data_IF_697574546500
#
_entry.id   IF_697574546500
#
_cell.length_a   1.000
_cell.length_b   1.000
_cell.length_c   1.000
_cell.angle_alpha   90.00
_cell.angle_beta   90.00
_cell.angle_gamma   90.00
#
_symmetry.space_group_name_H-M   'P 1'
#
loop_
_entity.id
_entity.type
_entity.pdbx_description
1 polymer ?
#
# COMPACT_ATOMS: atom_id res chain seq x y z
N UNK A 1 46.45 39.58 6.88
CA UNK A 1 45.44 38.22 6.52
C UNK A 1 44.28 38.65 8.00
N UNK A 2 43.56 39.32 8.01
CA UNK A 2 42.58 39.69 8.98
C UNK A 2 41.19 40.44 8.16
N UNK A 3 41.79 40.76 7.10
CA UNK A 3 40.56 41.53 6.51
C UNK A 3 39.67 41.38 5.80
N UNK A 4 40.14 40.08 5.05
CA UNK A 4 39.74 39.29 3.77
C UNK A 4 38.02 38.52 4.13
N UNK A 5 38.40 37.99 5.91
CA UNK A 5 37.24 37.57 6.41
C UNK A 5 36.21 37.73 6.75
N UNK A 6 36.25 39.15 7.21
CA UNK A 6 35.26 39.88 7.32
C UNK A 6 34.09 40.28 6.32
N UNK A 7 34.87 40.24 4.87
CA UNK A 7 34.09 40.81 3.92
C UNK A 7 33.14 39.66 3.59
N UNK A 8 33.49 38.90 3.66
CA UNK A 8 32.92 36.91 3.50
C UNK A 8 31.86 36.84 4.07
N UNK A 9 31.51 37.11 5.55
CA UNK A 9 30.99 37.20 5.95
C UNK A 9 29.92 38.52 5.98
N UNK A 10 29.84 39.33 5.64
CA UNK A 10 29.06 40.26 5.65
C UNK A 10 28.63 40.30 4.53
N UNK A 11 29.41 39.63 3.30
CA UNK A 11 28.19 39.38 1.81
C UNK A 11 27.42 37.76 2.28
N UNK A 12 27.46 37.05 2.98
CA UNK A 12 26.59 36.02 2.97
C UNK A 12 25.44 36.07 3.68
N UNK A 13 25.47 37.02 5.19
CA UNK A 13 24.42 37.55 5.70
C UNK A 13 23.47 38.54 4.59
N UNK A 14 23.95 39.21 3.69
CA UNK A 14 23.17 40.40 3.07
C UNK A 14 22.34 39.47 2.02
N UNK A 15 22.83 38.24 1.38
CA UNK A 15 21.86 37.18 0.18
C UNK A 15 20.89 36.53 1.34
N UNK A 16 20.91 35.99 2.69
CA UNK A 16 20.01 35.29 3.06
C UNK A 16 18.79 36.30 3.67
N UNK A 17 19.43 38.06 4.13
CA UNK A 17 18.24 38.50 4.41
C UNK A 17 17.46 39.23 2.61
N UNK A 18 17.69 38.88 1.96
CA UNK A 18 17.37 39.55 0.57
C UNK A 18 16.09 38.28 -0.02
N UNK A 19 16.52 37.07 0.59
CA UNK A 19 15.51 35.79 0.15
C UNK A 19 14.62 35.63 1.36
N UNK A 20 14.53 36.37 2.14
CA UNK A 20 13.76 36.39 3.26
C UNK A 20 11.92 37.45 2.82
N UNK A 21 12.80 38.23 2.27
CA UNK A 21 11.56 39.03 2.10
C UNK A 21 10.38 38.86 0.70
N UNK A 22 10.62 37.77 0.30
CA UNK A 22 9.86 37.49 -1.50
C UNK A 22 8.70 36.08 -0.67
N UNK A 23 8.41 35.94 0.40
CA UNK A 23 6.79 34.78 0.85
C UNK A 23 5.64 36.12 0.48
N UNK A 24 5.62 36.03 -0.68
CA UNK A 24 4.13 36.47 -0.96
C UNK A 24 3.49 35.28 -0.52
N UNK A 25 2.62 35.34 0.51
CA UNK A 25 0.79 34.64 0.54
C UNK A 25 0.18 34.47 -0.64
N UNK A 26 0.03 33.52 -1.62
CA UNK A 26 -1.02 33.56 -2.79
C UNK A 26 -2.14 33.20 -2.07
N UNK A 27 -2.97 33.88 -1.68
CA UNK A 27 -4.38 34.39 -1.41
C UNK A 27 -5.35 34.33 -2.65
N UNK A 28 -5.49 32.67 -3.13
CA UNK A 28 -6.18 32.61 -4.38
C UNK A 28 -7.88 32.59 -4.02
N UNK A 29 -8.26 34.06 -4.19
CA UNK A 29 -10.19 33.69 -4.24
C UNK A 29 -10.57 32.63 -4.67
N UNK A 30 -11.41 31.57 -4.29
CA UNK A 30 -12.47 30.99 -4.50
C UNK A 30 -13.48 31.35 -5.55
N UNK A 31 -12.81 30.77 -6.84
CA UNK A 31 -14.16 31.01 -8.10
C UNK A 31 -15.68 30.00 -7.86
N UNK A 32 -16.50 30.56 -8.14
CA UNK A 32 -18.09 30.07 -7.83
C UNK A 32 -18.38 29.21 -8.78
N UNK A 33 -18.18 27.91 -8.79
CA UNK A 33 -18.77 27.17 -10.33
C UNK A 33 -19.35 26.37 -9.43
N UNK A 34 -20.64 25.24 -9.54
CA UNK A 34 -21.22 24.54 -8.84
C UNK A 34 -20.93 23.57 -8.86
N UNK A 35 -21.07 22.60 -7.75
CA UNK A 35 -21.18 21.15 -6.75
C UNK A 35 -20.90 19.92 -7.83
N UNK A 36 -20.09 18.99 -8.13
CA UNK A 36 -20.06 17.89 -7.67
C UNK A 36 -18.74 16.93 -8.03
N UNK A 37 -18.18 16.62 -6.58
CA UNK A 37 -16.33 16.46 -7.19
C UNK A 37 -15.25 17.21 -6.87
N UNK A 38 -15.71 18.19 -5.47
CA UNK A 38 -14.75 18.90 -4.91
C UNK A 38 -14.13 18.29 -3.77
N UNK A 39 -12.20 18.29 -3.86
CA UNK A 39 -11.40 18.05 -2.49
C UNK A 39 -12.19 18.53 -1.81
N UNK A 40 -12.01 17.62 -0.40
CA UNK A 40 -12.43 18.69 0.59
C UNK A 40 -10.72 19.53 1.20
N UNK A 41 -11.67 21.03 1.93
CA UNK A 41 -10.35 21.24 2.24
C UNK A 41 -9.87 20.76 3.58
N UNK A 42 -8.89 20.96 3.61
CA UNK A 42 -8.16 20.87 4.72
C UNK A 42 -8.61 20.84 6.30
N UNK A 43 -9.47 22.13 6.33
CA UNK A 43 -10.70 22.06 7.76
C UNK A 43 -11.48 21.29 7.69
N UNK A 44 -12.15 20.26 6.48
CA UNK A 44 -13.06 19.81 6.20
C UNK A 44 -12.83 18.44 6.57
N UNK A 45 -11.45 17.69 6.20
CA UNK A 45 -10.77 16.70 6.18
C UNK A 45 -11.11 16.01 7.59
N UNK A 46 -11.38 14.76 7.24
CA UNK A 46 -12.02 13.41 8.67
C UNK A 46 -13.43 14.40 9.24
N UNK A 47 -14.04 15.46 8.89
CA UNK A 47 -15.18 15.43 9.50
C UNK A 47 -16.62 14.96 8.80
N UNK A 48 -16.11 13.26 9.61
CA UNK A 48 -17.40 12.14 8.25
C UNK A 48 -18.35 11.53 9.16
N UNK A 49 -19.33 12.16 8.51
CA UNK A 49 -21.41 12.23 8.91
C UNK A 49 -21.60 10.56 8.95
N UNK A 50 -21.09 10.25 7.56
CA UNK A 50 -21.46 8.55 7.55
C UNK A 50 -20.02 7.98 6.63
N UNK A 51 -19.38 6.34 7.09
CA UNK A 51 -18.83 5.66 6.68
C UNK A 51 -19.53 4.22 5.83
N UNK A 52 -18.97 4.08 4.91
CA UNK A 52 -19.26 2.28 4.04
C UNK A 52 -18.56 2.03 4.08
N UNK A 53 -18.96 0.38 3.37
CA UNK A 53 -18.03 -0.73 2.58
C UNK A 53 -17.98 0.61 1.18
N UNK A 54 -17.21 0.36 0.51
CA UNK A 54 -16.70 0.88 -0.23
C UNK A 54 -16.15 -0.16 -1.71
N UNK A 55 -16.76 -0.43 -2.84
CA UNK A 55 -16.66 -0.75 -4.02
C UNK A 55 -15.62 0.01 -4.87
N UNK A 56 -14.53 -0.68 -5.78
CA UNK A 56 -14.45 -0.30 -7.15
C UNK A 56 -15.29 0.88 -7.71
N UNK A 57 -14.57 2.17 -8.31
CA UNK A 57 -15.46 2.76 -9.12
C UNK A 57 -15.38 2.76 -10.21
N UNK A 58 -14.18 2.73 -10.80
CA UNK A 58 -13.70 2.57 -12.45
C UNK A 58 -12.89 1.41 -12.10
N UNK A 59 -12.54 0.95 -13.51
CA UNK A 59 -11.84 -0.59 -14.13
C UNK A 59 -11.64 -0.14 -15.18
N UNK A 60 -10.02 -0.63 -15.21
CA UNK A 60 -9.14 -0.35 -16.58
C UNK A 60 -8.89 -1.31 -17.30
N UNK A 61 -9.22 -1.88 -18.06
CA UNK A 61 -9.11 -2.92 -18.88
C UNK A 61 -7.64 -3.17 -19.35
N UNK A 62 -7.15 -4.43 -19.75
CA UNK A 62 -5.75 -4.33 -20.27
C UNK A 62 -5.72 -5.48 -21.39
N UNK A 63 -5.12 -6.16 -21.65
CA UNK A 63 -4.51 -7.06 -22.56
C UNK A 63 -4.28 -8.00 -21.97
N UNK A 64 -3.73 -8.35 -20.61
CA UNK A 64 -3.49 -9.28 -19.61
C UNK A 64 -3.64 -9.24 -18.39
N UNK A 65 -5.10 -8.33 -18.25
CA UNK A 65 -5.84 -8.19 -17.24
C UNK A 65 -6.53 -6.60 -16.74
N UNK A 66 -6.18 -6.61 -15.35
CA UNK A 66 -6.98 -4.77 -15.22
C UNK A 66 -6.80 -4.51 -14.52
N UNK A 67 -6.95 -3.07 -13.90
CA UNK A 67 -6.94 -2.50 -12.80
C UNK A 67 -8.06 -1.61 -12.60
N UNK A 68 -8.23 -2.06 -11.08
CA UNK A 68 -9.52 -1.40 -10.27
C UNK A 68 -9.27 -0.58 -9.61
N UNK A 69 -9.95 0.85 -9.44
CA UNK A 69 -9.34 2.01 -8.68
C UNK A 69 -10.94 2.30 -7.99
N UNK A 70 -10.45 2.29 -6.77
CA UNK A 70 -11.62 3.68 -5.83
C UNK A 70 -11.60 4.75 -6.03
N UNK A 71 -12.64 5.19 -5.22
CA UNK A 71 -12.77 7.13 -6.11
C UNK A 71 -12.38 7.31 -4.81
N UNK A 72 -10.73 8.16 -5.04
CA UNK A 72 -9.88 8.73 -4.01
C UNK A 72 -10.45 10.20 -3.62
N UNK A 73 -11.85 10.53 -4.08
CA UNK A 73 -12.59 11.49 -4.13
C UNK A 73 -13.78 11.26 -2.77
N UNK A 74 -13.87 10.09 -2.42
CA UNK A 74 -14.77 9.90 -1.28
C UNK A 74 -14.34 10.06 0.23
N UNK A 75 -14.80 10.64 0.77
CA UNK A 75 -14.80 11.52 1.98
C UNK A 75 -13.47 10.82 3.11
N UNK A 76 -13.72 9.54 3.20
CA UNK A 76 -13.23 8.56 4.11
C UNK A 76 -11.35 8.30 3.40
N UNK A 77 -11.24 8.12 1.84
CA UNK A 77 -10.44 8.15 1.54
C UNK A 77 -9.30 9.49 1.49
N UNK A 78 -10.28 10.47 1.13
CA UNK A 78 -9.33 11.95 2.10
C UNK A 78 -9.09 12.21 2.94
N UNK A 79 -9.81 11.78 4.16
CA UNK A 79 -9.07 11.55 5.22
C UNK A 79 -8.50 10.79 5.81
N UNK A 80 -8.05 9.60 5.37
CA UNK A 80 -6.78 8.96 4.90
C UNK A 80 -5.61 9.07 4.85
N UNK A 81 -6.00 10.00 3.26
CA UNK A 81 -4.97 10.45 2.53
C UNK A 81 -4.95 9.50 1.61
N UNK A 82 -5.24 8.68 0.93
CA UNK A 82 -4.83 7.39 0.34
C UNK A 82 -5.87 7.05 -0.94
N UNK A 83 -5.04 6.84 -1.39
CA UNK A 83 -5.87 5.83 -2.80
C UNK A 83 -5.70 4.32 -3.42
N UNK A 84 -6.25 3.53 -3.04
CA UNK A 84 -6.53 1.78 -2.93
C UNK A 84 -7.16 1.31 -4.38
N UNK A 85 -6.26 0.39 -4.75
CA UNK A 85 -6.15 0.03 -6.20
C UNK A 85 -5.84 -1.19 -6.01
N UNK A 86 -6.54 -2.02 -7.10
CA UNK A 86 -6.73 -3.66 -6.97
C UNK A 86 -6.50 -3.81 -8.14
N UNK A 87 -5.54 -4.56 -8.53
CA UNK A 87 -4.65 -4.87 -9.98
C UNK A 87 -4.90 -6.46 -10.10
N UNK A 88 -5.80 -7.44 -11.01
CA UNK A 88 -5.73 -8.77 -11.65
C UNK A 88 -4.96 -9.06 -12.65
N UNK A 89 -3.92 -10.20 -12.66
CA UNK A 89 -2.87 -9.90 -14.10
C UNK A 89 -3.34 -11.94 -13.92
N UNK A 90 -3.90 -11.90 -15.55
CA UNK A 90 -4.17 -13.17 -15.71
C UNK A 90 -2.64 -14.21 -16.19
N UNK A 91 -2.91 -15.04 -15.81
CA UNK A 91 -1.76 -16.13 -16.51
C UNK A 91 -0.77 -15.80 -17.17
N UNK A 92 0.60 -15.26 -17.39
CA UNK A 92 1.93 -15.33 -18.31
C UNK A 92 1.19 -13.61 -18.51
N UNK A 93 0.82 -12.71 -17.70
CA UNK A 93 0.59 -11.55 -18.18
C UNK A 93 1.68 -10.60 -17.18
N UNK A 94 2.39 -9.62 -17.41
CA UNK A 94 3.14 -8.43 -17.25
C UNK A 94 2.36 -7.00 -16.60
N UNK A 95 2.55 -6.70 -15.59
CA UNK A 95 2.28 -5.51 -15.07
C UNK A 95 3.14 -4.84 -15.58
N UNK A 96 3.05 -3.44 -16.63
CA UNK A 96 4.45 -2.62 -17.60
C UNK A 96 5.49 -1.51 -16.17
N UNK A 97 6.23 -1.68 -16.25
CA UNK A 97 7.10 -0.94 -15.78
C UNK A 97 6.47 0.85 -14.89
N UNK A 98 6.31 0.78 -14.04
CA UNK A 98 5.78 2.30 -13.55
C UNK A 98 6.52 2.43 -12.15
N UNK A 99 6.53 3.79 -12.03
CA UNK A 99 6.88 4.47 -10.51
C UNK A 99 5.70 5.78 -10.08
N UNK A 100 6.01 5.66 -8.82
CA UNK A 100 4.56 6.84 -8.09
C UNK A 100 5.75 8.11 -7.06
N UNK A 101 5.27 8.61 -6.96
CA UNK A 101 5.62 9.60 -6.17
C UNK A 101 5.33 9.53 -4.47
N UNK A 102 4.47 8.80 -4.59
CA UNK A 102 4.11 8.49 -3.41
C UNK A 102 4.72 6.61 -2.65
N UNK A 103 4.94 6.11 -1.56
CA UNK A 103 5.03 5.41 -1.26
C UNK A 103 3.39 4.23 -1.64
N UNK A 104 3.84 3.40 -1.25
CA UNK A 104 3.09 2.04 -1.95
C UNK A 104 2.90 0.75 -1.39
N UNK A 105 1.95 0.32 -0.50
CA UNK A 105 2.03 -1.47 0.39
C UNK A 105 0.82 -1.94 -0.63
N UNK A 106 1.61 -3.01 -0.86
CA UNK A 106 0.81 -4.32 -1.68
C UNK A 106 0.52 -5.58 -1.11
N UNK A 107 -0.48 -5.89 -0.68
CA UNK A 107 -1.14 -6.93 -0.15
C UNK A 107 -1.38 -8.27 -1.49
N UNK A 108 -0.74 -9.30 -1.35
CA UNK A 108 -1.14 -10.20 -2.19
C UNK A 108 -1.97 -11.36 -1.95
N UNK A 109 -3.62 -11.03 -2.44
CA UNK A 109 -4.63 -11.96 -1.98
C UNK A 109 -4.74 -13.18 -2.37
N UNK A 110 -4.51 -13.32 -3.58
CA UNK A 110 -4.50 -14.70 -4.47
C UNK A 110 -3.30 -14.96 -5.34
N UNK A 111 -2.55 -16.17 -5.45
CA UNK A 111 -1.98 -16.52 -6.52
C UNK A 111 -0.31 -15.94 -6.25
N UNK A 112 0.56 -16.37 -7.26
CA UNK A 112 2.15 -16.18 -7.58
C UNK A 112 2.37 -15.81 -8.43
N UNK A 113 3.67 -14.82 -8.19
CA UNK A 113 4.47 -14.35 -9.53
C UNK A 113 5.94 -13.54 -9.02
N UNK A 114 6.72 -12.54 -10.16
CA UNK A 114 7.70 -12.06 -9.62
C UNK A 114 7.43 -10.50 -9.96
N UNK A 115 8.44 -10.13 -8.88
CA UNK A 115 8.28 -8.73 -9.14
C UNK A 115 9.68 -8.45 -8.79
N UNK A 116 9.81 -7.39 -9.51
CA UNK A 116 11.60 -6.26 -9.43
C UNK A 116 11.25 -4.90 -8.77
N UNK A 117 11.94 -4.35 -8.15
CA UNK A 117 11.87 -2.92 -7.90
C UNK A 117 13.38 -2.49 -8.04
N UNK A 118 13.23 -1.29 -8.73
CA UNK A 118 14.43 -1.23 -8.97
C UNK A 118 14.91 0.05 -8.03
N UNK A 119 16.03 0.09 -7.65
CA UNK A 119 16.46 0.72 -6.54
C UNK A 119 17.34 1.71 -7.65
N UNK A 120 17.52 2.70 -7.61
CA UNK A 120 18.30 3.98 -8.04
C UNK A 120 19.80 4.33 -7.98
N UNK A 121 20.99 3.64 -8.81
CA UNK A 121 21.75 3.67 -8.35
C UNK A 121 22.58 2.64 -7.04
N UNK A 122 22.04 1.37 -7.44
CA UNK A 122 22.34 -0.11 -7.09
C UNK A 122 22.72 -0.50 -8.12
N UNK A 123 23.49 -1.89 -8.95
CA UNK A 123 24.22 -2.70 -9.24
C UNK A 123 23.01 -3.50 -9.48
N UNK A 124 23.53 -3.98 -10.90
CA UNK A 124 22.71 -5.14 -11.55
C UNK A 124 23.69 -6.82 -10.98
N UNK A 125 23.17 -7.26 -10.13
CA UNK A 125 23.32 -7.88 -8.89
C UNK A 125 23.05 -9.27 -9.47
N UNK A 126 21.99 -9.54 -10.91
CA UNK A 126 22.06 -10.61 -11.04
C UNK A 126 22.62 -11.00 -12.66
N UNK A 127 23.95 -11.76 -12.68
CA UNK A 127 24.46 -11.74 -14.11
C UNK A 127 24.30 -13.50 -14.53
N UNK A 128 24.43 -13.79 -15.92
CA UNK A 128 24.31 -14.72 -16.21
C UNK A 128 26.14 -15.74 -16.07
N UNK A 129 26.71 -15.24 -15.57
CA UNK A 129 28.17 -15.51 -15.31
C UNK A 129 28.71 -15.66 -13.80
N UNK A 130 27.48 -15.38 -13.28
CA UNK A 130 27.88 -15.67 -11.92
C UNK A 130 28.05 -17.69 -11.00
N UNK A 131 29.13 -17.77 -10.68
CA UNK A 131 29.14 -19.45 -10.32
C UNK A 131 28.68 -19.92 -9.40
N UNK A 132 27.67 -18.73 -9.00
CA UNK A 132 26.57 -19.17 -7.60
C UNK A 132 25.20 -20.12 -8.14
N UNK A 133 25.09 -19.54 -9.45
CA UNK A 133 23.74 -19.57 -9.70
C UNK A 133 23.52 -21.27 -10.81
N UNK A 134 24.20 -21.96 -11.04
CA UNK A 134 24.90 -22.94 -11.67
C UNK A 134 23.54 -24.31 -11.41
N UNK A 135 22.98 -24.33 -10.35
CA UNK A 135 22.62 -25.41 -9.63
C UNK A 135 21.12 -25.66 -9.58
N UNK A 136 20.63 -25.56 -11.21
CA UNK A 136 19.36 -25.43 -10.98
C UNK A 136 18.79 -25.57 -12.68
N UNK A 137 20.02 -25.42 -13.78
CA UNK A 137 19.84 -25.77 -15.29
C UNK A 137 19.29 -27.27 -15.40
N UNK A 138 17.81 -27.10 -16.40
CA UNK A 138 17.68 -28.36 -17.10
C UNK A 138 18.71 -29.01 -17.93
N UNK A 139 19.40 -29.52 -17.63
CA UNK A 139 21.14 -29.98 -19.38
C UNK A 139 20.17 -30.32 -20.58
N UNK A 140 18.91 -29.29 -20.99
CA UNK A 140 18.38 -29.79 -22.80
C UNK A 140 18.68 -28.62 -23.01
N UNK A 141 18.69 -27.76 -22.04
CA UNK A 141 18.65 -25.92 -22.84
C UNK A 141 20.40 -25.38 -23.28
N UNK A 142 21.12 -26.45 -23.45
CA UNK A 142 22.78 -26.47 -24.08
C UNK A 142 22.65 -26.69 -25.44
N UNK A 143 21.67 -27.10 -26.18
CA UNK A 143 21.75 -27.54 -27.71
C UNK A 143 20.75 -26.13 -28.16
N UNK A 144 21.35 -25.24 -28.37
CA UNK A 144 20.59 -24.20 -29.94
C UNK A 144 20.33 -23.14 -29.31
N UNK A 145 20.51 -22.06 -28.46
CA UNK A 145 20.56 -20.78 -29.11
C UNK A 145 21.26 -19.58 -28.16
N UNK A 146 21.69 -18.35 -29.22
CA UNK A 146 23.66 -18.27 -28.60
C UNK A 146 22.83 -17.45 -27.07
N UNK A 147 24.13 -17.64 -26.14
CA UNK A 147 24.22 -17.56 -24.83
C UNK A 147 23.63 -15.73 -25.14
N UNK A 148 22.56 -15.39 -24.73
CA UNK A 148 22.06 -14.01 -24.08
C UNK A 148 22.42 -13.80 -22.95
N UNK A 149 23.88 -13.37 -22.92
CA UNK A 149 24.16 -12.56 -21.42
C UNK A 149 23.37 -11.26 -20.97
N UNK A 150 23.19 -11.72 -19.82
CA UNK A 150 21.81 -10.65 -19.16
C UNK A 150 22.50 -10.27 -17.45
N UNK A 151 21.96 -9.17 -17.23
CA UNK A 151 21.53 -8.71 -16.01
C UNK A 151 21.19 -7.52 -15.64
N UNK A 152 21.05 -7.80 -14.46
CA UNK A 152 19.45 -7.09 -13.90
C UNK A 152 19.71 -6.83 -12.38
N UNK A 153 18.24 -6.04 -11.83
CA UNK A 153 18.61 -5.95 -9.96
C UNK A 153 18.22 -7.21 -9.95
N UNK A 154 17.50 -7.67 -8.74
CA UNK A 154 16.56 -8.66 -7.88
C UNK A 154 15.95 -9.09 -8.26
N UNK A 155 15.04 -9.91 -8.83
CA UNK A 155 13.72 -10.33 -8.93
C UNK A 155 13.44 -11.12 -7.77
N UNK A 156 12.05 -10.85 -7.58
CA UNK A 156 11.78 -11.56 -6.47
C UNK A 156 10.62 -12.35 -6.29
N UNK A 157 10.35 -13.59 -5.50
CA UNK A 157 8.92 -14.50 -6.19
C UNK A 157 8.00 -13.39 -5.04
N UNK A 158 6.90 -13.15 -5.32
CA UNK A 158 5.86 -13.18 -4.11
C UNK A 158 4.48 -13.85 -4.57
N UNK A 159 4.20 -14.07 -3.74
CA UNK A 159 2.84 -15.12 -3.19
C UNK A 159 1.59 -14.32 -2.07
N UNK A 160 0.19 -15.34 -2.02
CA UNK A 160 -0.76 -15.11 -1.89
C UNK A 160 -0.06 -15.00 0.10
N UNK A 161 -0.69 -13.82 0.82
CA UNK A 161 -0.01 -13.16 2.01
C UNK A 161 0.81 -12.36 2.07
N UNK A 162 1.47 -12.13 0.90
CA UNK A 162 2.81 -11.48 1.00
C UNK A 162 2.18 -9.92 0.72
N UNK A 163 2.87 -9.35 1.95
CA UNK A 163 3.17 -7.76 1.77
C UNK A 163 4.19 -6.94 1.37
N UNK A 164 4.22 -6.11 0.28
CA UNK A 164 4.95 -5.59 -0.56
C UNK A 164 5.78 -4.60 -0.33
N UNK A 165 6.49 -3.55 -0.10
CA UNK A 165 6.84 -2.62 0.32
C UNK A 165 7.47 -1.36 -0.59
N UNK A 166 6.64 -0.89 -1.27
CA UNK A 166 7.29 -0.18 -2.58
C UNK A 166 7.49 1.50 -2.29
N UNK A 167 8.54 1.86 -2.24
CA UNK A 167 8.56 3.25 -2.00
C UNK A 167 8.62 4.48 -2.97
N UNK A 168 8.51 5.76 -2.71
CA UNK A 168 8.20 6.58 -3.58
C UNK A 168 8.93 6.76 -4.91
N UNK A 169 9.23 6.81 -6.06
CA UNK A 169 10.25 7.03 -6.98
C UNK A 169 10.65 5.89 -7.78
N UNK A 170 10.52 4.52 -6.99
CA UNK A 170 11.20 3.31 -7.22
C UNK A 170 10.21 2.87 -8.08
N UNK A 171 11.05 2.52 -9.27
CA UNK A 171 10.18 1.92 -10.72
C UNK A 171 10.18 0.36 -10.65
N UNK A 172 9.19 -0.21 -10.49
CA UNK A 172 8.67 -1.38 -10.52
C UNK A 172 8.04 -2.31 -11.90
N UNK A 173 8.14 -3.76 -12.15
CA UNK A 173 7.32 -4.14 -12.72
C UNK A 173 6.83 -5.72 -12.25
N UNK A 174 5.61 -6.16 -12.65
CA UNK A 174 5.28 -7.75 -11.99
C UNK A 174 4.96 -8.43 -12.84
N UNK A 175 5.06 -9.93 -12.60
CA UNK A 175 4.37 -11.06 -13.86
C UNK A 175 4.14 -12.12 -13.15
N UNK A 176 2.87 -12.46 -13.91
CA UNK A 176 2.19 -13.69 -13.33
C UNK A 176 2.65 -14.77 -13.78
N UNK A 177 4.07 -15.43 -13.36
CA UNK A 177 4.00 -17.16 -14.09
C UNK A 177 3.25 -18.11 -13.43
N UNK A 178 2.01 -17.85 -12.55
CA UNK A 178 1.20 -18.86 -11.84
C UNK A 178 0.38 -19.51 -12.52
N UNK A 179 -0.67 -20.29 -12.62
CA UNK A 179 -1.73 -20.75 -13.26
C UNK A 179 -2.85 -20.00 -12.85
N UNK A 180 -3.51 -19.51 -11.59
CA UNK A 180 -4.41 -18.53 -11.59
C UNK A 180 -3.90 -17.33 -11.58
N UNK A 181 -4.88 -16.72 -11.47
CA UNK A 181 -4.82 -15.20 -11.71
C UNK A 181 -4.05 -14.68 -9.95
N UNK A 182 -2.87 -14.12 -10.79
CA UNK A 182 -2.79 -12.64 -9.23
C UNK A 182 -3.39 -11.27 -9.30
N UNK A 183 -3.72 -11.51 -7.97
CA UNK A 183 -4.57 -10.90 -7.31
C UNK A 183 -3.78 -9.74 -6.21
N UNK A 184 -3.24 -8.52 -6.46
CA UNK A 184 -2.52 -7.62 -5.91
C UNK A 184 -3.60 -6.51 -5.30
N UNK A 185 -3.70 -6.09 -3.78
CA UNK A 185 -4.43 -5.47 -3.56
C UNK A 185 -3.48 -4.32 -2.92
N UNK A 186 -3.96 -2.59 -3.05
CA UNK A 186 -2.70 -1.88 -2.28
C UNK A 186 -3.30 -0.20 -1.77
N UNK A 187 -2.63 0.14 -1.46
CA UNK A 187 -3.02 1.94 -1.13
C UNK A 187 -1.94 2.34 -1.44
N UNK A 188 -2.04 3.53 -1.40
CA UNK A 188 -0.88 4.64 -1.95
C UNK A 188 -1.07 5.61 -1.05
N UNK A 189 -0.11 6.12 -0.24
CA UNK A 189 -0.04 7.44 0.84
C UNK A 189 -0.06 8.45 0.32
N UNK A 190 -1.04 9.34 -0.25
CA UNK A 190 -1.16 10.66 -0.64
C UNK A 190 -0.63 11.53 -0.17
N UNK A 191 -0.73 11.36 1.39
CA UNK A 191 -0.23 12.32 1.97
C UNK A 191 1.07 12.66 2.87
N UNK A 192 2.09 10.78 2.26
CA UNK A 192 3.36 10.85 2.88
C UNK A 192 3.94 12.38 2.50
N UNK A 193 5.25 12.69 3.39
CA UNK A 193 6.07 13.44 3.02
C UNK A 193 6.82 13.59 1.55
N UNK A 194 6.92 11.99 1.19
CA UNK A 194 7.78 11.63 0.11
C UNK A 194 6.81 12.14 -1.07
N UNK A 195 5.64 13.13 -1.13
CA UNK A 195 5.14 13.17 -2.29
C UNK A 195 4.98 14.87 -1.94
N UNK A 196 6.08 15.53 -2.75
CA UNK A 196 6.10 16.77 -2.85
C UNK A 196 5.10 17.40 -3.76
N UNK A 197 4.18 16.86 -4.68
CA UNK A 197 3.60 17.15 -5.29
C UNK A 197 2.55 17.63 -5.24
N UNK A 198 1.53 17.11 -5.06
CA UNK A 198 -0.02 17.41 -4.16
C UNK A 198 -1.04 15.99 -4.24
N UNK A 199 -1.76 16.19 -3.19
CA UNK A 199 -2.56 14.67 -3.03
C UNK A 199 -3.09 14.42 -4.01
N UNK A 200 -2.80 14.17 -5.14
CA UNK A 200 -3.73 13.38 -6.42
C UNK A 200 -2.82 12.22 -6.46
N UNK A 201 -3.45 10.70 -6.70
CA UNK A 201 -2.65 9.87 -7.04
C UNK A 201 -1.93 10.15 -8.82
N UNK A 202 -0.47 9.97 -8.56
CA UNK A 202 0.05 9.75 -10.05
C UNK A 202 0.97 8.82 -10.65
N UNK A 203 0.66 7.88 -11.73
CA UNK A 203 1.56 7.35 -11.96
C UNK A 203 2.40 7.54 -13.02
N UNK A 204 3.59 7.06 -13.24
CA UNK A 204 4.49 7.21 -14.37
C UNK A 204 5.15 5.69 -14.64
N UNK A 205 4.22 6.04 -16.08
CA UNK A 205 4.37 4.44 -16.82
C UNK A 205 6.09 4.54 -17.52
N UNK A 206 6.65 3.73 -17.66
CA UNK A 206 7.82 3.36 -18.59
C UNK A 206 7.50 2.94 -19.92
N UNK A 207 6.18 2.09 -19.73
CA UNK A 207 5.55 1.64 -21.14
C UNK A 207 4.12 1.48 -21.22
N UNK A 208 3.72 1.27 -22.71
CA UNK A 208 2.01 1.46 -22.23
C UNK A 208 1.47 2.38 -22.24
N UNK A 209 0.15 2.32 -21.48
CA UNK A 209 -0.91 3.61 -21.16
C UNK A 209 -2.32 3.17 -21.34
N UNK A 210 -2.92 4.20 -20.90
CA UNK A 210 -4.57 4.45 -20.58
C UNK A 210 -4.81 5.47 -21.81
N UNK A 211 -5.74 5.14 -22.74
CA UNK A 211 -5.98 5.87 -23.79
C UNK A 211 -7.40 6.88 -23.30
N UNK A 212 -7.16 7.89 -23.49
CA UNK A 212 -8.81 8.88 -23.44
C UNK A 212 -10.20 8.04 -24.57
N UNK A 213 -10.93 7.64 -24.49
CA UNK A 213 -11.92 7.11 -25.31
C UNK A 213 -12.27 8.62 -25.78
N UNK A 214 -12.39 8.82 -27.36
CA UNK A 214 -12.82 10.09 -27.97
C UNK A 214 -14.54 9.88 -27.96
N UNK A 215 -15.32 8.39 -27.65
CA UNK A 215 -16.60 8.06 -27.66
C UNK A 215 -17.42 8.48 -26.34
N UNK A 216 -16.96 9.25 -25.28
CA UNK A 216 -17.30 9.92 -24.03
C UNK A 216 -17.02 11.35 -23.79
N UNK A 217 -17.21 11.49 -24.87
CA UNK A 217 -17.02 13.45 -25.06
C UNK A 217 -18.01 13.82 -24.33
N UNK A 218 -19.48 13.51 -24.23
CA UNK A 218 -20.48 14.06 -23.71
C UNK A 218 -21.21 13.98 -22.78
N UNK A 219 -20.54 13.43 -21.61
CA UNK A 219 -20.77 13.74 -20.00
C UNK A 219 -19.49 14.09 -19.27
N UNK A 220 -19.56 15.36 -18.44
CA UNK A 220 -19.32 15.91 -17.63
C UNK A 220 -17.61 15.47 -17.09
N UNK A 221 -17.10 16.74 -16.86
CA UNK A 221 -15.77 16.54 -16.94
C UNK A 221 -14.88 16.38 -15.55
N UNK A 222 -15.41 15.17 -15.45
CA UNK A 222 -15.13 14.58 -13.82
C UNK A 222 -14.00 13.40 -14.44
N UNK A 223 -14.15 12.90 -15.95
CA UNK A 223 -14.28 11.80 -16.24
C UNK A 223 -12.36 12.20 -17.18
N UNK A 224 -12.21 13.25 -17.36
CA UNK A 224 -10.88 14.04 -17.77
C UNK A 224 -9.22 13.82 -17.41
N UNK A 225 -9.56 13.34 -15.79
CA UNK A 225 -9.14 13.40 -14.90
C UNK A 225 -8.08 12.11 -14.50
N UNK A 226 -9.08 11.20 -14.89
CA UNK A 226 -8.84 9.91 -14.20
C UNK A 226 -7.93 8.67 -15.58
N UNK A 227 -7.92 9.15 -16.55
CA UNK A 227 -7.17 8.95 -17.33
C UNK A 227 -5.59 9.45 -17.71
N UNK A 228 -5.59 10.36 -17.39
CA UNK A 228 -4.10 11.26 -17.44
C UNK A 228 -3.10 10.78 -16.61
N UNK A 229 -3.60 9.50 -15.66
CA UNK A 229 -2.49 9.23 -14.12
C UNK A 229 -1.91 8.30 -14.80
N UNK A 230 -2.29 7.54 -15.91
CA UNK A 230 -1.57 6.26 -16.37
C UNK A 230 -0.89 6.64 -17.76
N UNK A 231 0.09 7.65 -17.72
CA UNK A 231 0.96 7.43 -19.14
C UNK A 231 1.95 7.18 -19.22
N UNK A 232 2.65 6.84 -20.27
CA UNK A 232 3.86 6.43 -21.21
C UNK A 232 4.54 8.00 -21.12
N UNK A 233 5.77 7.92 -19.69
CA UNK A 233 6.61 9.48 -20.25
C UNK A 233 7.60 9.38 -21.20
N UNK A 234 7.80 8.66 -21.92
CA UNK A 234 8.76 8.55 -23.26
C UNK A 234 8.37 9.45 -24.37
N UNK A 235 6.52 9.13 -24.28
CA UNK A 235 6.11 9.76 -25.02
C UNK A 235 5.85 11.39 -25.52
N UNK A 236 5.98 11.67 -24.25
CA UNK A 236 6.47 13.40 -23.97
C UNK A 236 7.87 13.81 -24.94
N UNK A 237 8.89 13.22 -24.47
CA UNK A 237 10.47 13.56 -25.24
C UNK A 237 10.42 13.51 -26.57
N UNK A 238 11.66 14.62 -26.84
CA UNK A 238 12.16 14.65 -28.28
C UNK A 238 12.63 13.46 -28.85
N UNK A 239 12.32 12.78 -29.58
CA UNK A 239 12.55 11.47 -30.83
C UNK A 239 14.00 11.24 -30.78
N UNK A 240 14.65 12.43 -31.31
CA UNK A 240 15.80 12.55 -32.17
C UNK A 240 16.77 12.20 -30.80
N UNK A 241 16.31 13.46 -29.66
CA UNK A 241 16.70 13.82 -27.97
C UNK A 241 17.16 12.45 -27.41
N UNK A 242 15.68 11.63 -27.46
CA UNK A 242 16.05 10.30 -26.83
C UNK A 242 16.43 9.07 -27.36
N UNK A 243 17.32 8.86 -28.87
CA UNK A 243 17.96 8.34 -29.73
C UNK A 243 19.30 8.49 -29.43
N UNK A 244 19.58 10.12 -29.37
CA UNK A 244 20.55 9.90 -28.98
C UNK A 244 21.79 10.04 -27.47
N UNK A 245 20.78 10.47 -26.81
CA UNK A 245 20.67 9.77 -25.18
C UNK A 245 20.62 8.19 -24.83
N UNK A 246 20.04 7.21 -25.80
CA UNK A 246 20.19 5.89 -25.43
C UNK A 246 21.42 5.64 -26.23
N UNK A 247 21.48 6.23 -27.44
CA UNK A 247 22.42 5.63 -28.30
C UNK A 247 22.32 4.62 -29.31
N UNK A 248 21.01 5.14 -30.05
CA UNK A 248 19.92 3.53 -30.28
C UNK A 248 19.48 4.46 -31.71
N UNK A 249 18.73 3.41 -32.53
CA UNK A 249 18.79 3.98 -34.11
C UNK A 249 17.07 4.55 -32.87
N UNK A 250 16.42 6.01 -34.06
CA UNK A 250 15.09 6.35 -33.56
C UNK A 250 13.72 5.83 -33.84
N UNK A 251 13.88 4.94 -34.43
CA UNK A 251 13.02 3.54 -35.15
C UNK A 251 12.64 2.81 -33.24
N UNK A 252 14.02 2.12 -32.59
CA UNK A 252 13.54 1.96 -31.33
C UNK A 252 12.57 3.20 -30.56
N UNK A 253 13.02 4.12 -30.54
CA UNK A 253 12.60 5.01 -29.61
C UNK A 253 11.53 5.43 -30.14
N UNK A 254 10.88 5.03 -31.10
CA UNK A 254 9.52 5.00 -31.86
C UNK A 254 8.63 4.15 -31.50
N UNK A 255 9.07 2.70 -30.95
CA UNK A 255 8.61 1.68 -30.66
C UNK A 255 8.23 1.95 -28.77
N UNK A 256 8.99 3.04 -28.16
CA UNK A 256 8.99 2.94 -26.79
C UNK A 256 7.76 4.10 -26.54
N UNK A 257 7.44 4.80 -27.84
CA UNK A 257 7.38 5.79 -27.46
C UNK A 257 5.75 5.76 -28.28
N UNK A 258 5.43 4.79 -29.05
CA UNK A 258 4.04 3.75 -29.76
C UNK A 258 3.01 3.97 -28.72
N UNK A 259 2.07 4.01 -29.54
CA UNK A 259 0.65 3.63 -28.88
C UNK A 259 0.31 1.94 -29.05
N UNK A 260 0.96 1.59 -28.48
CA UNK A 260 0.38 0.13 -28.13
C UNK A 260 -0.79 0.75 -26.75
N UNK A 261 -1.44 1.45 -27.41
CA UNK A 261 -2.67 1.69 -26.08
C UNK A 261 -3.64 1.07 -25.52
N UNK A 262 -3.87 0.37 -27.02
CA UNK A 262 -4.62 -1.02 -26.69
C UNK A 262 -4.29 -2.19 -25.85
N UNK A 263 -3.22 -2.33 -25.88
CA UNK A 263 -3.02 -3.65 -24.57
C UNK A 263 -2.91 -2.56 -23.21
N UNK A 264 -3.29 -1.48 -22.73
CA UNK A 264 -2.91 -1.00 -21.56
C UNK A 264 -2.26 -0.89 -20.73
N UNK A 265 -2.49 -0.89 -19.40
CA UNK A 265 -1.07 -1.00 -18.54
C UNK A 265 -0.72 -2.58 -17.80
N UNK A 266 -1.39 -3.81 -18.60
CA UNK A 266 -1.02 -5.11 -18.19
C UNK A 266 -1.06 -5.65 -19.48
N UNK A 267 0.38 -6.58 -19.97
CA UNK A 267 0.09 -7.34 -21.09
C UNK A 267 0.69 -8.90 -21.04
N UNK A 268 0.27 -9.23 -22.31
CA UNK A 268 0.47 -10.95 -22.10
C UNK A 268 1.69 -11.02 -22.73
N UNK A 269 2.15 -12.08 -22.24
CA UNK A 269 3.87 -12.69 -22.43
C UNK A 269 3.21 -13.48 -23.43
N UNK A 270 3.74 -14.02 -24.48
CA UNK A 270 3.24 -15.20 -25.26
C UNK A 270 4.61 -16.16 -25.32
N UNK A 271 5.63 -15.67 -25.34
CA UNK A 271 6.97 -16.56 -25.69
C UNK A 271 7.44 -16.96 -24.37
N UNK A 272 6.92 -16.71 -22.97
CA UNK A 272 7.35 -16.54 -22.01
C UNK A 272 8.32 -16.04 -21.49
N UNK A 273 8.60 -14.98 -20.29
CA UNK A 273 10.01 -14.54 -19.93
C UNK A 273 10.97 -15.36 -19.38
N UNK A 274 12.13 -15.48 -19.61
CA UNK A 274 13.27 -16.20 -19.69
C UNK A 274 14.16 -14.36 -18.92
N UNK A 275 14.44 -14.68 -17.57
CA UNK A 275 15.22 -13.87 -16.52
C UNK A 275 16.34 -15.01 -15.53
N UNK A 276 17.03 -14.05 -15.18
CA UNK A 276 18.12 -14.51 -14.33
C UNK A 276 17.55 -14.72 -12.59
N UNK A 277 17.22 -15.79 -12.13
CA UNK A 277 16.23 -15.82 -10.69
C UNK A 277 17.42 -16.78 -9.92
N UNK A 278 17.26 -16.74 -8.66
CA UNK A 278 17.73 -18.55 -8.05
C UNK A 278 16.40 -19.37 -7.89
N UNK A 279 16.57 -20.61 -7.37
CA UNK A 279 15.73 -21.31 -7.21
C UNK A 279 15.42 -21.03 -5.67
N UNK A 280 13.96 -20.73 -5.64
CA UNK A 280 13.73 -20.64 -4.08
C UNK A 280 13.55 -20.72 -2.91
N UNK A 281 14.50 -21.68 -2.54
CA UNK A 281 15.19 -22.37 -1.53
C UNK A 281 16.59 -21.19 -1.41
N UNK A 282 16.87 -21.09 -2.54
CA UNK A 282 18.69 -20.77 -2.85
C UNK A 282 17.94 -18.73 -2.30
N UNK A 283 17.26 -18.81 -2.72
CA UNK A 283 16.48 -17.34 -2.64
C UNK A 283 16.32 -16.69 -0.72
N UNK A 284 15.58 -18.05 0.16
CA UNK A 284 15.30 -18.16 1.22
C UNK A 284 16.71 -18.31 2.10
N UNK A 285 17.80 -18.96 1.39
CA UNK A 285 19.47 -19.48 2.63
C UNK A 285 20.05 -18.06 2.47
N UNK A 286 20.08 -17.33 0.93
CA UNK A 286 21.00 -15.90 0.74
C UNK A 286 20.11 -14.90 1.64
N UNK A 287 18.74 -15.00 2.07
CA UNK A 287 18.39 -13.88 3.16
C UNK A 287 18.92 -13.74 3.95
N UNK A 288 18.97 -15.01 4.74
CA UNK A 288 19.62 -15.49 5.94
C UNK A 288 21.00 -15.33 6.38
N UNK A 289 22.31 -15.46 5.17
CA UNK A 289 23.41 -14.87 5.07
C UNK A 289 23.94 -14.05 5.08
N UNK A 290 23.16 -12.91 4.55
CA UNK A 290 23.96 -11.40 4.20
C UNK A 290 24.85 -10.71 5.52
N UNK A 291 25.73 -10.91 5.21
CA UNK A 291 26.18 -10.01 6.56
C UNK A 291 27.65 -9.46 6.03
N UNK A 292 27.72 -8.84 4.75
CA UNK A 292 29.03 -7.83 4.11
C UNK A 292 28.72 -6.77 4.27
N UNK A 293 29.71 -5.62 4.06
CA UNK A 293 29.95 -4.34 3.86
C UNK A 293 29.79 -3.55 3.15
N UNK A 294 29.15 -3.98 1.64
CA UNK A 294 29.40 -3.29 0.49
C UNK A 294 27.01 -2.54 0.78
N UNK A 295 27.31 -1.63 -0.50
CA UNK A 295 25.96 -1.09 -0.67
C UNK A 295 25.36 -2.08 -1.18
N UNK A 296 26.13 -2.92 -2.29
CA UNK A 296 25.26 -4.00 -3.07
C UNK A 296 24.56 -5.19 -1.69
N UNK A 297 25.51 -4.98 -0.48
CA UNK A 297 24.74 -5.96 0.41
C UNK A 297 23.93 -5.59 2.06
N UNK A 298 23.32 -3.89 1.69
CA UNK A 298 22.70 -3.44 2.86
C UNK A 298 21.45 -2.59 2.71
N UNK A 299 22.11 -1.51 1.48
CA UNK A 299 21.14 -1.11 0.85
C UNK A 299 20.10 -1.46 0.08
N UNK A 300 20.84 -1.94 -1.19
CA UNK A 300 20.23 -2.34 -2.24
C UNK A 300 20.11 -3.80 -2.50
N UNK A 301 19.85 -4.50 -0.89
CA UNK A 301 19.03 -5.86 -1.16
C UNK A 301 18.31 -5.68 0.15
N UNK A 302 17.88 -4.40 1.06
CA UNK A 302 16.85 -3.93 1.95
C UNK A 302 15.55 -5.69 1.33
N UNK A 303 15.25 -5.77 2.48
CA UNK A 303 13.81 -6.47 2.33
C UNK A 303 12.98 -5.56 1.76
N UNK A 304 12.28 -5.88 1.21
CA UNK A 304 10.88 -5.19 1.01
C UNK A 304 9.72 -6.12 1.00
N UNK A 305 9.59 -7.15 1.04
CA UNK A 305 8.42 -8.31 1.46
C UNK A 305 8.19 -9.09 3.00
N UNK A 306 7.54 -9.04 3.17
CA UNK A 306 6.72 -9.92 4.00
C UNK A 306 5.38 -11.01 4.10
N UNK A 307 5.57 -12.18 4.64
CA UNK A 307 4.28 -13.02 4.21
C UNK A 307 3.37 -13.00 5.80
N UNK A 308 2.20 -12.52 5.87
CA UNK A 308 1.40 -12.54 6.43
C UNK A 308 0.75 -13.79 6.75
N UNK A 309 0.70 -14.68 5.94
CA UNK A 309 -0.30 -16.12 5.98
C UNK A 309 0.86 -17.38 6.83
N UNK A 310 2.11 -16.60 6.99
CA UNK A 310 2.72 -18.06 8.03
C UNK A 310 2.66 -18.09 8.84
N UNK A 311 1.71 -19.54 9.03
CA UNK A 311 0.54 -19.89 10.25
C UNK A 311 1.16 -20.30 11.75
N UNK A 312 2.72 -20.13 11.63
CA UNK A 312 3.82 -20.52 12.86
C UNK A 312 3.70 -19.00 13.39
N UNK A 313 3.44 -18.07 12.84
CA UNK A 313 3.90 -16.68 13.83
C UNK A 313 2.60 -15.11 13.62
N UNK A 314 1.79 -16.17 13.90
CA UNK A 314 0.79 -14.93 14.33
C UNK A 314 0.99 -14.61 15.66
N UNK A 315 1.06 -13.46 15.59
CA UNK A 315 1.81 -12.11 16.94
C UNK A 315 0.16 -12.31 18.19
N UNK A 316 -0.86 -12.47 17.81
CA UNK A 316 -2.03 -12.62 18.56
C UNK A 316 -2.67 -13.92 18.22
N UNK A 317 -3.20 -14.66 19.16
CA UNK A 317 -3.98 -15.63 18.89
C UNK A 317 -4.81 -15.88 20.12
N UNK A 318 -5.82 -16.40 19.70
CA UNK A 318 -7.29 -17.18 20.45
C UNK A 318 -7.90 -18.24 19.97
N UNK A 319 -7.32 -19.24 20.48
CA UNK A 319 -8.23 -20.54 20.16
C UNK A 319 -9.54 -20.79 19.88
N UNK A 320 -10.37 -19.46 20.17
CA UNK A 320 -11.71 -19.39 20.62
C UNK A 320 -12.52 -18.09 19.38
N UNK A 321 -11.64 -17.11 18.99
CA UNK A 321 -11.98 -16.24 18.88
C UNK A 321 -11.43 -15.80 16.98
N UNK A 322 -10.10 -16.50 17.23
CA UNK A 322 -9.09 -15.94 15.63
C UNK A 322 -8.13 -15.91 15.95
N UNK A 323 -7.24 -14.81 15.16
CA UNK A 323 -5.54 -15.13 14.94
C UNK A 323 -5.81 -13.50 14.25
N UNK A 324 -4.49 -12.87 14.88
CA UNK A 324 -4.06 -11.47 14.24
C UNK A 324 -2.23 -11.73 13.50
N UNK A 325 -2.15 -11.14 12.43
CA UNK A 325 -0.53 -11.27 12.40
C UNK A 325 -0.26 -9.52 11.55
N UNK A 326 1.06 -8.96 12.28
CA UNK A 326 1.37 -7.94 11.99
C UNK A 326 2.20 -8.05 10.99
N UNK A 327 2.72 -6.65 9.89
CA UNK A 327 4.00 -6.39 9.32
C UNK A 327 4.09 -5.26 9.62
N UNK A 328 4.93 -4.81 10.28
CA UNK A 328 5.29 -3.52 10.83
C UNK A 328 7.04 -3.11 10.47
N UNK A 329 7.36 -2.13 10.87
CA UNK A 329 8.80 -1.55 10.65
C UNK A 329 9.62 -2.37 11.20
N UNK A 330 9.43 -2.83 12.20
CA UNK A 330 10.32 -4.35 13.37
C UNK A 330 10.36 -5.08 12.36
N UNK A 331 9.37 -5.66 11.82
CA UNK A 331 9.54 -6.88 11.01
C UNK A 331 9.75 -6.45 9.16
N UNK A 332 9.65 -5.17 9.28
CA UNK A 332 10.19 -4.96 7.53
C UNK A 332 10.62 -3.86 7.78
N UNK A 333 12.16 -3.38 7.58
CA UNK A 333 12.68 -2.02 8.41
C UNK A 333 11.85 -1.20 7.29
N UNK A 334 11.83 -1.84 5.72
CA UNK A 334 12.03 -0.49 4.91
C UNK A 334 10.62 0.36 5.32
N UNK A 335 9.70 -0.19 6.07
CA UNK A 335 8.11 0.13 6.50
C UNK A 335 8.42 1.42 7.36
N UNK A 336 9.78 1.53 7.96
CA UNK A 336 9.77 2.60 8.89
C UNK A 336 10.39 4.01 8.13
N UNK A 337 10.67 3.78 6.40
CA UNK A 337 10.42 4.57 5.96
C UNK A 337 9.47 5.22 5.14
N UNK A 338 8.68 4.39 5.03
CA UNK A 338 7.19 4.52 3.98
C UNK A 338 6.35 4.90 5.28
N UNK A 339 6.60 4.80 6.48
CA UNK A 339 5.50 5.14 7.67
C UNK A 339 4.15 4.84 7.30
N UNK A 340 4.28 3.19 7.16
CA UNK A 340 3.38 2.14 6.74
C UNK A 340 3.63 0.83 7.38
N UNK A 341 2.05 0.07 7.60
CA UNK A 341 2.15 -1.08 8.20
C UNK A 341 0.73 -2.22 7.57
N UNK A 342 1.18 -3.36 7.46
CA UNK A 342 -0.03 -4.11 7.40
C UNK A 342 -0.56 -4.95 8.41
N UNK A 343 -1.83 -5.42 8.67
CA UNK A 343 -2.24 -6.18 9.29
C UNK A 343 -3.19 -7.34 8.47
N UNK A 344 -3.28 -8.81 9.03
CA UNK A 344 -4.27 -9.48 8.61
C UNK A 344 -5.11 -9.92 10.01
N UNK A 345 -5.93 -10.31 9.84
CA UNK A 345 -7.07 -10.99 10.87
C UNK A 345 -8.04 -11.56 10.47
N UNK A 346 -8.15 -12.62 11.37
CA UNK A 346 -8.82 -14.11 10.87
C UNK A 346 -9.94 -13.88 12.10
N UNK A 347 -11.45 -13.57 12.18
CA UNK A 347 -12.39 -13.86 13.02
C UNK A 347 -12.83 -15.05 12.96
N UNK A 348 -13.02 -16.17 14.04
CA UNK A 348 -14.09 -17.46 14.10
C UNK A 348 -15.40 -16.50 13.44
N UNK A 349 -16.39 -17.08 13.27
CA UNK A 349 -17.89 -17.07 13.85
C UNK A 349 -18.08 -16.65 14.89
N UNK A 350 -18.99 -15.63 14.54
CA UNK A 350 -19.77 -14.37 15.71
C UNK A 350 -18.85 -14.20 17.11
N UNK A 351 -17.04 -14.28 16.64
CA UNK A 351 -16.66 -13.67 17.23
C UNK A 351 -16.41 -11.99 17.41
N UNK A 352 -15.68 -11.46 18.25
CA UNK A 352 -15.86 -10.22 18.20
C UNK A 352 -14.09 -9.91 18.43
N UNK A 353 -14.06 -8.38 17.72
CA UNK A 353 -12.68 -7.64 17.74
C UNK A 353 -13.01 -6.68 18.39
N UNK A 354 -12.33 -6.70 19.93
CA UNK A 354 -12.33 -5.57 21.38
C UNK A 354 -13.16 -4.30 20.26
N UNK A 355 -13.87 -3.37 21.00
CA UNK A 355 -13.82 -2.24 20.80
C UNK A 355 -12.21 -1.49 21.43
N UNK A 356 -12.06 -0.21 20.67
CA UNK A 356 -10.58 0.17 19.78
C UNK A 356 -10.72 1.70 19.60
N UNK A 357 -9.55 2.07 20.15
CA UNK A 357 -9.28 3.09 18.97
C UNK A 357 -7.91 2.82 18.66
N UNK A 358 -7.79 3.85 17.27
CA UNK A 358 -6.23 3.53 16.54
C UNK A 358 -5.63 5.29 17.20
N UNK A 359 -4.37 4.67 17.60
CA UNK A 359 -3.71 5.58 19.08
C UNK A 359 -3.02 6.97 17.43
N UNK A 360 -2.46 5.85 16.15
CA UNK A 360 -1.49 6.51 15.40
C UNK A 360 -2.55 5.85 13.77
N UNK A 361 -2.11 6.83 13.05
CA UNK A 361 -2.54 6.14 11.18
C UNK A 361 -3.92 5.94 11.36
N UNK A 362 -4.11 5.70 10.08
CA UNK A 362 -5.51 5.57 9.52
C UNK A 362 -5.65 4.06 9.32
N UNK A 363 -6.94 3.91 9.73
CA UNK A 363 -6.95 2.04 8.93
C UNK A 363 -7.79 2.17 8.41
N UNK A 364 -7.33 1.59 6.82
CA UNK A 364 -7.79 1.08 5.42
C UNK A 364 -8.16 -0.11 5.60
N UNK A 365 -9.17 -1.02 5.86
CA UNK A 365 -9.44 -2.13 6.03
C UNK A 365 -10.20 -2.85 4.88
N UNK A 366 -9.55 -4.06 4.15
CA UNK A 366 -9.99 -4.28 2.72
C UNK A 366 -10.67 -5.77 3.35
N UNK A 367 -12.45 -5.93 3.28
CA UNK A 367 -12.35 -7.18 3.19
C UNK A 367 -12.17 -8.41 2.51
N UNK A 368 -11.59 -9.64 2.81
CA UNK A 368 -11.09 -10.49 2.09
C UNK A 368 -11.56 -11.88 2.18
N UNK A 369 -12.38 -12.01 2.81
CA UNK A 369 -13.47 -13.14 3.27
C UNK A 369 -14.15 -13.03 3.96
N UNK A 370 -15.34 -13.33 4.05
CA UNK A 370 -16.85 -13.64 4.74
C UNK A 370 -17.33 -12.50 5.04
N UNK A 371 -18.36 -12.01 6.06
CA UNK A 371 -18.72 -10.86 6.49
C UNK A 371 -18.43 -10.28 8.08
N UNK A 372 -19.12 -9.15 8.21
CA UNK A 372 -18.37 -8.69 9.72
C UNK A 372 -20.03 -7.43 10.06
N UNK A 373 -20.60 -7.27 10.61
CA UNK A 373 -21.18 -6.23 11.23
C UNK A 373 -20.17 -5.16 11.70
N UNK A 374 -19.79 -4.23 11.63
CA UNK A 374 -18.81 -3.28 11.81
C UNK A 374 -19.40 -2.19 12.59
N UNK A 375 -18.52 -1.20 13.39
CA UNK A 375 -19.54 0.11 14.40
C UNK A 375 -18.20 0.77 14.02
N UNK A 376 -18.18 2.29 13.74
CA UNK A 376 -17.25 3.16 14.26
C UNK A 376 -18.71 4.53 14.51
N UNK A 377 -17.48 4.95 15.89
CA UNK A 377 -17.55 6.22 16.47
C UNK A 377 -16.81 6.98 16.49
N UNK A 378 -17.51 8.22 16.43
CA UNK A 378 -16.30 9.42 16.00
C UNK A 378 -16.38 9.96 17.62
N UNK A 379 -15.50 11.27 17.56
CA UNK A 379 -15.28 12.46 18.65
C UNK A 379 -16.90 13.03 19.68
N UNK A 380 -17.50 13.18 18.77
CA UNK A 380 -19.03 13.25 19.48
C UNK A 380 -20.36 12.29 19.64
N UNK A 381 -19.03 11.22 19.53
CA UNK A 381 -19.97 9.96 20.19
C UNK A 381 -21.12 9.65 19.38
N UNK A 382 -21.20 9.97 18.43
CA UNK A 382 -22.42 9.52 17.14
C UNK A 382 -21.59 8.71 16.73
N UNK A 383 -22.56 7.54 16.20
CA UNK A 383 -22.12 6.10 15.24
C UNK A 383 -22.17 7.01 13.72
N UNK A 384 -21.16 7.19 12.84
CA UNK A 384 -20.64 7.22 12.04
C UNK A 384 -20.74 6.22 10.56
N UNK A 385 -20.78 4.22 11.34
CA UNK A 385 -20.69 3.44 10.93
C UNK A 385 -21.57 2.40 11.61
N UNK A 386 -22.50 1.74 10.98
CA UNK A 386 -23.09 0.46 11.67
C UNK A 386 -23.44 -0.30 10.38
N UNK A 387 -22.91 -0.89 10.34
CA UNK A 387 -23.11 -1.48 8.77
C UNK A 387 -22.72 -2.61 8.59
N UNK A 388 -22.93 -3.76 7.65
CA UNK A 388 -22.67 -5.11 7.79
C UNK A 388 -21.72 -5.10 6.52
N UNK A 389 -20.01 -5.81 6.54
CA UNK A 389 -19.33 -5.52 5.24
C UNK A 389 -19.17 -6.77 4.63
N UNK A 390 -18.86 -6.95 3.57
CA UNK A 390 -19.14 -8.11 3.02
C UNK A 390 -17.46 -8.07 1.82
N UNK A 391 -17.42 -9.16 1.13
CA UNK A 391 -15.86 -9.73 0.60
C UNK A 391 -16.11 -8.76 -0.63
N UNK A 392 -14.72 -8.21 -1.07
CA UNK A 392 -13.99 -7.52 -1.68
C UNK A 392 -14.68 -5.92 -1.22
N UNK A 393 -14.89 -5.62 -0.60
CA UNK A 393 -15.53 -4.15 0.45
C UNK A 393 -14.61 -3.05 0.90
N UNK A 394 -14.03 -2.12 0.86
CA UNK A 394 -12.88 -1.53 1.52
C UNK A 394 -13.90 -0.31 2.57
N UNK A 395 -13.33 -0.02 3.38
CA UNK A 395 -13.88 1.19 4.44
C UNK A 395 -12.42 1.31 4.98
N UNK A 396 -12.75 2.97 5.52
CA UNK A 396 -11.35 3.57 6.46
C UNK A 396 -11.90 3.65 7.89
N UNK A 397 -11.39 3.14 8.77
CA UNK A 397 -11.83 3.51 10.24
C UNK A 397 -10.30 4.25 10.68
N UNK A 398 -11.13 6.17 10.94
CA UNK A 398 -10.01 7.02 10.93
C UNK A 398 -9.19 7.27 12.08
N UNK A 399 -8.02 7.82 12.38
CA UNK A 399 -7.57 7.92 13.92
C UNK A 399 -8.28 8.26 14.82
N UNK A 400 -8.09 7.58 16.08
CA UNK A 400 -9.03 8.19 17.28
C UNK A 400 -10.51 7.66 17.30
N UNK A 401 -11.36 7.17 15.80
CA UNK A 401 -12.23 6.57 15.75
C UNK A 401 -12.57 5.38 16.22
N UNK A 402 -13.51 5.11 17.40
CA UNK A 402 -13.81 4.36 18.35
C UNK A 402 -14.28 3.01 17.30
N UNK A 403 -13.82 1.91 17.13
CA UNK A 403 -14.12 0.37 16.32
C UNK A 403 -14.37 -0.52 16.90
N UNK A 404 -15.39 -1.33 16.55
CA UNK A 404 -15.15 -2.29 16.75
C UNK A 404 -16.25 -3.38 16.21
N UNK A 405 -15.81 -5.18 15.53
CA UNK A 405 -16.58 -5.85 14.90
C UNK A 405 -17.05 -6.95 15.34
N UNK A 406 -17.94 -7.35 14.60
CA UNK A 406 -18.72 -9.18 15.22
C UNK A 406 -18.24 -9.86 13.91
N UNK A 407 -17.76 -10.78 13.73
CA UNK A 407 -17.68 -11.98 12.53
C UNK A 407 -19.08 -12.65 12.34
N UNK A 408 -19.23 -12.73 11.07
CA UNK A 408 -20.84 -13.36 10.31
C UNK A 408 -20.56 -14.98 10.92
N UNK A 409 -21.45 -15.09 10.31
CA UNK A 409 -21.73 -16.42 10.70
C UNK A 409 -20.66 -18.01 10.01
N UNK A 410 -19.98 -17.11 8.83
CA UNK A 410 -18.79 -17.60 8.12
C UNK A 410 -17.72 -17.70 8.38
N UNK A 411 -17.29 -16.89 9.91
CA UNK A 411 -16.14 -15.80 9.96
C UNK A 411 -16.19 -14.57 9.44
N UNK A 412 -14.75 -14.00 9.56
CA UNK A 412 -14.60 -12.82 8.60
C UNK A 412 -13.02 -12.84 8.87
N UNK A 413 -12.61 -12.80 7.88
CA UNK A 413 -10.91 -12.12 7.13
C UNK A 413 -11.06 -10.99 6.45
N UNK A 414 -10.16 -10.26 7.08
CA UNK A 414 -9.50 -8.41 6.16
C UNK A 414 -8.15 -8.78 6.68
N UNK A 415 -7.72 -7.45 6.04
CA UNK A 415 -6.50 -7.15 5.94
C UNK A 415 -6.54 -5.64 6.24
N UNK A 416 -5.81 -5.13 7.09
CA UNK A 416 -5.72 -3.15 7.10
C UNK A 416 -4.69 -2.82 6.80
N UNK A 417 -4.12 -1.58 5.95
CA UNK A 417 -3.05 -1.01 5.59
C UNK A 417 -3.12 0.38 6.64
N UNK A 418 -2.53 0.32 6.96
CA UNK A 418 -2.25 1.47 8.15
C UNK A 418 -0.70 2.65 7.55
N UNK A 419 -1.38 3.97 7.89
CA UNK A 419 -0.44 4.97 7.73
C UNK A 419 -0.10 5.49 8.98
N UNK A 420 1.04 4.38 9.03
CA UNK A 420 2.31 4.12 10.28
C UNK A 420 2.75 3.02 10.51
N UNK A 421 4.42 3.04 10.07
CA UNK A 421 5.07 1.97 10.82
C UNK A 421 5.51 1.10 12.01
N UNK A 422 4.32 1.88 13.19
CA UNK A 422 4.66 1.59 14.44
C UNK A 422 3.31 1.76 14.71
N UNK A 423 1.93 0.72 13.91
CA UNK A 423 0.60 1.12 15.18
C UNK A 423 0.56 0.56 16.84
N UNK A 424 0.10 1.43 16.78
CA UNK A 424 -0.79 1.19 17.73
C UNK A 424 -2.36 1.50 18.75
N UNK A 425 -2.92 0.52 19.22
CA UNK A 425 -4.49 0.04 19.55
C UNK A 425 -4.05 0.59 21.11
N UNK A 426 -5.60 1.43 21.46
CA UNK A 426 -6.31 1.40 22.89
C UNK A 426 -7.49 0.80 22.65
N UNK A 427 -7.30 -0.65 23.83
CA UNK A 427 -8.06 -1.48 23.69
C UNK A 427 -9.65 -0.62 25.08
N UNK A 428 -10.56 -1.11 24.61
CA UNK A 428 -11.93 -0.71 25.68
C UNK A 428 -12.34 -2.02 26.51
N UNK A 429 -12.37 -2.95 25.97
CA UNK A 429 -12.57 -4.37 26.36
C UNK A 429 -11.19 -5.40 26.51
N UNK A 430 -11.26 -6.70 27.78
CA UNK A 430 -10.91 -7.39 27.40
C UNK A 430 -9.74 -6.92 28.71
N UNK A 431 -8.29 -7.86 29.08
CA UNK A 431 -7.34 -7.79 29.92
C UNK A 431 -6.77 -6.59 29.61
N UNK A 432 -6.42 -6.11 28.12
CA UNK A 432 -5.18 -4.39 28.34
C UNK A 432 -6.10 -4.07 27.75
N UNK A 433 -7.46 -3.80 28.37
CA UNK A 433 -8.06 -2.60 28.49
C UNK A 433 -8.03 -1.50 29.14
N UNK A 434 -8.48 -0.25 28.69
CA UNK A 434 -8.14 1.65 29.21
C UNK A 434 -9.44 1.20 30.30
N UNK A 435 -10.41 0.47 30.59
CA UNK A 435 -11.35 0.46 31.27
C UNK A 435 -10.81 -0.91 32.86
N UNK A 436 -10.21 -1.87 32.53
CA UNK A 436 -9.37 -2.42 33.51
C UNK A 436 -8.30 -1.67 34.21
N UNK A 437 -7.49 -1.04 33.41
CA UNK A 437 -6.68 -0.03 33.52
C UNK A 437 -6.61 1.32 34.72
N UNK A 438 -8.55 1.48 34.49
CA UNK A 438 -9.02 2.97 35.45
C UNK A 438 -8.99 2.15 37.29
N UNK A 439 -8.82 2.83 38.08
CA UNK A 439 -8.97 2.71 39.02
C UNK A 439 -10.80 2.41 39.65
N UNK A 440 -11.27 1.29 40.23
CA UNK A 440 -12.66 1.08 40.57
C UNK A 440 -13.67 2.28 40.46
N UNK A 441 -13.01 3.14 41.90
CA UNK A 441 -13.81 4.38 42.32
C UNK A 441 -14.00 5.48 41.30
N UNK A 442 -12.96 5.21 39.98
CA UNK A 442 -13.23 6.09 38.67
C UNK A 442 -14.58 5.89 38.18
N UNK A 443 -15.06 4.67 37.97
CA UNK A 443 -15.40 3.64 37.38
C UNK A 443 -16.87 4.08 38.26
N UNK A 444 -17.02 3.79 39.45
CA UNK A 444 -18.01 3.92 39.85
C UNK A 444 -18.57 5.22 39.81
N UNK A 445 -17.91 6.33 39.97
CA UNK A 445 -18.54 7.48 40.14
C UNK A 445 -18.51 8.06 38.33
N UNK A 446 -17.73 7.79 37.99
CA UNK A 446 -18.32 8.27 36.11
C UNK A 446 -19.44 7.41 35.70
N UNK A 447 -20.03 5.99 36.25
CA UNK A 447 -20.81 5.26 35.74
C UNK A 447 -22.20 4.90 36.77
N UNK A 448 -21.88 6.03 38.08
CA UNK A 448 -23.08 5.84 38.79
C UNK A 448 -23.50 4.76 39.49
N UNK A 449 -22.02 3.23 39.13
CA UNK A 449 -22.60 2.38 39.19
C UNK A 449 -21.70 1.62 40.42
N UNK A 450 -22.16 0.02 41.02
CA UNK A 450 -21.80 -0.62 42.57
C UNK A 450 -20.21 -0.62 42.23
N UNK A 451 -19.54 -0.77 43.13
CA UNK A 451 -18.10 -1.27 43.34
C UNK A 451 -18.15 -2.83 42.63
N UNK A 452 -18.88 -3.48 42.58
CA UNK A 452 -18.73 -4.68 42.07
C UNK A 452 -19.38 -4.52 41.17
N UNK A 453 -20.45 -3.89 40.35
CA UNK A 453 -20.52 -3.88 39.14
C UNK A 453 -19.01 -3.19 38.01
N UNK A 454 -18.57 -2.46 38.83
CA UNK A 454 -17.22 -1.42 38.03
C UNK A 454 -16.21 -2.74 38.03
N UNK A 455 -16.02 -3.78 39.18
CA UNK A 455 -15.37 -5.06 39.00
C UNK A 455 -15.58 -5.87 38.25
N UNK A 456 -16.87 -5.83 38.02
CA UNK A 456 -17.89 -6.87 36.84
C UNK A 456 -16.95 -6.49 35.50
N UNK A 457 -17.64 -5.15 35.53
CA UNK A 457 -17.31 -4.38 34.44
C UNK A 457 -15.47 -4.57 33.47
N UNK A 458 -14.33 -4.50 34.73
CA UNK A 458 -13.37 -4.58 34.57
C UNK A 458 -12.84 -6.07 34.11
N UNK A 459 -13.27 -7.24 35.03
CA UNK A 459 -13.06 -8.64 34.93
C UNK A 459 -14.06 -9.64 34.02
N UNK A 460 -15.03 -9.40 33.69
CA UNK A 460 -15.92 -10.10 33.28
C UNK A 460 -15.08 -10.77 31.94
N UNK A 461 -14.18 -10.24 30.82
CA UNK A 461 -13.28 -10.92 30.17
C UNK A 461 -12.37 -11.80 30.46
N UNK A 462 -12.24 -11.82 31.64
CA UNK A 462 -11.09 -12.93 32.18
C UNK A 462 -9.54 -12.48 31.57
N UNK A 463 -9.03 -13.55 30.47
CA UNK A 463 -7.97 -12.68 30.18
C UNK A 463 -7.92 -12.81 28.79
N UNK A 464 -8.85 -12.84 28.19
CA UNK A 464 -9.15 -12.15 26.81
C UNK A 464 -9.12 -10.87 26.39
N UNK A 465 -8.15 -10.52 25.68
CA UNK A 465 -7.76 -9.28 25.02
C UNK A 465 -7.47 -9.44 23.16
N UNK A 466 -8.08 -8.10 22.79
CA UNK A 466 -7.88 -7.92 21.61
C UNK A 466 -9.07 -8.73 20.56
N UNK A 467 -9.05 -10.21 20.39
CA UNK A 467 -10.09 -11.14 20.10
C UNK A 467 -10.67 -11.67 21.00
N UNK A 468 -12.36 -11.23 20.72
CA UNK A 468 -13.28 -11.81 21.84
C UNK A 468 -13.67 -13.04 21.93
N UNK A 469 -13.76 -14.07 22.50
CA UNK A 469 -15.27 -15.01 22.11
C UNK A 469 -16.50 -14.90 21.98
N UNK A 470 -17.28 -15.66 21.20
CA UNK A 470 -19.10 -15.56 21.42
C UNK A 470 -18.99 -15.69 22.72
N UNK A 471 -19.98 -14.58 23.09
CA UNK A 471 -20.65 -15.01 24.48
C UNK A 471 -21.82 -16.20 24.12
N UNK A 472 -21.71 -17.12 24.58
CA UNK A 472 -22.84 -18.35 24.94
C UNK A 472 -23.84 -17.81 25.44
N UNK A 473 -24.56 -17.06 24.90
CA UNK A 473 -26.30 -16.99 25.07
C UNK A 473 -26.80 -18.43 25.95
N UNK A 474 -26.66 -18.10 27.47
CA UNK A 474 -27.43 -19.17 28.13
C UNK A 474 -28.80 -18.28 27.60
N UNK A 475 -29.49 -19.21 27.52
CA UNK A 475 -30.91 -19.17 27.15
C UNK A 475 -31.20 -19.71 28.84
#
# INVERSE_FOLDING_TARGET
>A
MAVTTRLSLALFLSAFLLFAANAREYQGQPGQYGETGTRLTQAQQCRIQRLTGSQPSQRIESEGGFTELWDENEEQFQCAGVAPMRNVLRRNSLSLPNFHPMPRLVYIERGRGLISIIFPGCAETFQTQSQTFQAGRDPWEESGQGRRSDQHQKVHRIRQGDVVAIPAGAAHWCFNDGEEELVAISINDLNHQSNQLDQNFRAFYLAGGVQESEKKRTQIGLRKQSTQKFQNIFRSFDRELMAEAFNIPTEIVSKMQEEQSERGLIVNVREGMSMIRPDEVEEEEFEEQQGGNGLEENVCTMKYRANMDTRRRADIFSRQAGKINHVNGQKLPILQYMDMSATKGTLYPNAVMSPHWAVNGHCVVYVQSGDAQVQVVDHTGQQVMNDRVNQGEMFVVPQYFASTLRAGQNGFEWVVLRTSSQPMNSQLAGYTSVIRAMPVEVLTNAYQISPNEAQRLKMNRGGESLLLSPQRRSF
#
